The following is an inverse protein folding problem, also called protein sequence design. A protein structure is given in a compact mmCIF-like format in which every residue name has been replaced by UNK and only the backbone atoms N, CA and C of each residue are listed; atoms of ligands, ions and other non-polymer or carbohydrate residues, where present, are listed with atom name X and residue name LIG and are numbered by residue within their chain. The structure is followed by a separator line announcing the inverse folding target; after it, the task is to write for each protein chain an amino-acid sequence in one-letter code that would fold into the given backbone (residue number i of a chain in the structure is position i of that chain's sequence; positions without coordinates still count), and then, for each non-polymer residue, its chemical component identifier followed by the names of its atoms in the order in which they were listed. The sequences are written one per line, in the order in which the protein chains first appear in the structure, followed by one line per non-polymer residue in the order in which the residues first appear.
data_IF_481879489946
#
_entry.id   IF_481879489946
#
_cell.length_a   1.000
_cell.length_b   1.000
_cell.length_c   1.000
_cell.angle_alpha   90.00
_cell.angle_beta   90.00
_cell.angle_gamma   90.00
#
_symmetry.space_group_name_H-M   'P 1'
#
loop_
_entity.id
_entity.type
_entity.pdbx_description
1 polymer ?
#
# COMPACT_ATOMS: atom_id res chain seq x y z
N UNK A 1 -57.67 -11.42 2.84
CA UNK A 1 -57.72 -10.35 1.17
C UNK A 1 -56.33 -9.85 1.69
N UNK A 2 -55.34 -9.86 0.83
CA UNK A 2 -54.36 -9.41 -0.47
C UNK A 2 -54.95 -8.18 -1.02
N UNK A 3 -53.71 -7.61 -1.50
CA UNK A 3 -53.03 -7.66 -2.35
C UNK A 3 -51.63 -6.82 -1.84
N UNK A 4 -50.21 -6.76 -2.44
CA UNK A 4 -49.47 -5.92 -2.79
C UNK A 4 -49.73 -5.49 -3.89
N UNK A 5 -48.95 -3.77 -4.04
CA UNK A 5 -49.04 -3.56 -5.36
C UNK A 5 -48.53 -2.37 -5.28
N UNK A 6 -47.03 -1.99 -5.36
CA UNK A 6 -46.44 -2.05 -6.53
C UNK A 6 -45.82 -0.92 -6.54
N UNK A 7 -43.97 -0.95 -7.15
CA UNK A 7 -43.79 -0.29 -8.03
C UNK A 7 -43.38 1.09 -7.60
N UNK A 8 -41.86 1.33 -7.57
CA UNK A 8 -40.97 2.19 -7.47
C UNK A 8 -39.61 1.93 -7.86
N UNK A 9 -39.31 0.80 -8.55
CA UNK A 9 -38.11 0.94 -9.48
C UNK A 9 -37.86 1.96 -10.53
N UNK A 10 -37.11 3.19 -10.15
CA UNK A 10 -36.51 3.58 -11.39
C UNK A 10 -35.60 4.65 -10.43
N UNK A 11 -34.22 3.93 -11.05
CA UNK A 11 -32.88 4.64 -11.65
C UNK A 11 -32.49 5.75 -10.43
N UNK A 12 -31.78 5.25 -9.55
CA UNK A 12 -30.17 6.59 -9.33
C UNK A 12 -28.85 5.74 -9.39
N UNK A 13 -28.72 5.49 -10.93
CA UNK A 13 -27.12 5.60 -11.18
C UNK A 13 -26.22 6.76 -11.03
N UNK A 14 -25.43 7.19 -10.52
CA UNK A 14 -24.17 8.36 -10.46
C UNK A 14 -24.65 9.34 -9.13
N UNK A 15 -24.30 9.48 -8.26
CA UNK A 15 -22.72 10.10 -7.95
C UNK A 15 -21.77 9.62 -6.36
N UNK A 16 -20.36 9.67 -6.73
CA UNK A 16 -19.92 8.90 -5.81
C UNK A 16 -20.14 9.50 -3.84
N UNK A 17 -20.41 8.63 -3.73
CA UNK A 17 -20.04 8.69 -1.85
C UNK A 17 -18.85 7.66 -1.64
N UNK A 18 -17.93 8.58 -1.00
CA UNK A 18 -16.99 7.62 -0.19
C UNK A 18 -17.40 7.18 0.85
N UNK A 19 -18.22 5.68 0.70
CA UNK A 19 -18.59 5.18 2.00
C UNK A 19 -17.68 4.41 2.60
N UNK A 20 -17.62 4.60 3.68
CA UNK A 20 -16.65 3.39 4.97
C UNK A 20 -16.44 1.95 4.81
N UNK A 21 -17.97 1.36 3.86
CA UNK A 21 -18.08 0.06 3.86
C UNK A 21 -17.36 -0.48 2.74
N UNK A 22 -16.55 0.18 2.04
CA UNK A 22 -15.57 -0.30 1.34
C UNK A 22 -14.45 -0.42 1.80
N UNK A 23 -14.06 0.53 2.88
CA UNK A 23 -12.63 0.41 3.59
C UNK A 23 -12.65 -0.63 4.37
N UNK A 24 -13.65 -1.18 4.92
CA UNK A 24 -14.05 -2.10 5.47
C UNK A 24 -14.03 -3.51 5.17
N UNK A 25 -14.49 -4.00 4.05
CA UNK A 25 -14.68 -5.12 3.27
C UNK A 25 -12.93 -5.46 2.51
N UNK A 26 -12.52 -3.88 2.20
CA UNK A 26 -10.97 -3.29 1.59
C UNK A 26 -10.24 -4.08 3.18
N UNK A 27 -10.09 -4.08 4.11
CA UNK A 27 -9.42 -4.34 4.91
C UNK A 27 -9.83 -5.64 5.35
N UNK A 28 -10.83 -6.25 4.99
CA UNK A 28 -10.66 -7.28 5.29
C UNK A 28 -10.49 -8.21 4.31
N UNK A 29 -10.41 -8.11 3.18
CA UNK A 29 -9.35 -9.07 1.86
C UNK A 29 -8.07 -8.99 2.25
N UNK A 30 -7.44 -7.31 2.74
CA UNK A 30 -6.21 -7.03 2.73
C UNK A 30 -6.02 -8.36 3.85
N UNK A 31 -6.40 -8.65 5.14
CA UNK A 31 -6.24 -9.19 6.09
C UNK A 31 -5.64 -10.86 6.03
N UNK A 32 -6.64 -11.39 4.65
CA UNK A 32 -6.72 -13.06 4.07
C UNK A 32 -5.58 -12.53 3.15
N UNK A 33 -4.71 -11.64 2.32
CA UNK A 33 -3.86 -11.67 1.73
C UNK A 33 -2.87 -11.11 2.00
N UNK A 34 -2.53 -10.89 3.61
CA UNK A 34 -1.20 -10.40 4.04
C UNK A 34 0.04 -11.54 4.02
N UNK A 35 0.98 -10.61 3.21
CA UNK A 35 2.42 -11.82 3.06
C UNK A 35 3.62 -11.28 3.44
N UNK A 36 3.92 -11.60 3.43
CA UNK A 36 5.62 -11.57 3.90
C UNK A 36 6.68 -10.73 3.35
N UNK A 37 6.51 -9.53 3.24
CA UNK A 37 7.96 -8.62 3.23
C UNK A 37 9.18 -9.23 3.49
N UNK A 38 10.00 -9.09 2.99
CA UNK A 38 11.91 -9.15 3.78
C UNK A 38 11.73 -7.75 4.31
N UNK A 39 11.92 -8.18 5.52
CA UNK A 39 12.08 -6.80 6.47
C UNK A 39 13.49 -6.74 6.21
N UNK A 40 14.02 -5.25 5.99
CA UNK A 40 15.35 -4.64 5.53
C UNK A 40 15.91 -4.64 7.43
N UNK A 41 17.27 -4.77 7.65
CA UNK A 41 18.04 -4.89 9.01
C UNK A 41 18.28 -3.38 9.40
N UNK A 42 17.73 -2.12 8.70
CA UNK A 42 17.55 -0.74 9.08
C UNK A 42 16.96 -0.06 9.64
N UNK A 43 15.41 -0.47 9.69
CA UNK A 43 14.27 0.36 10.36
C UNK A 43 14.72 0.02 11.86
N UNK A 44 15.48 1.64 12.47
CA UNK A 44 14.94 1.42 13.99
C UNK A 44 14.03 2.48 14.29
N UNK A 45 13.21 3.20 13.27
CA UNK A 45 12.46 3.96 13.44
C UNK A 45 11.00 3.33 14.00
N UNK A 46 10.90 2.50 13.68
CA UNK A 46 9.57 1.54 13.78
C UNK A 46 9.66 0.04 13.22
N UNK A 47 8.65 -1.01 13.69
CA UNK A 47 8.67 -2.60 13.46
C UNK A 47 7.11 -2.49 12.53
N UNK A 48 7.73 -3.38 11.30
CA UNK A 48 6.42 -3.84 10.82
C UNK A 48 5.69 -4.73 10.81
N UNK A 49 4.34 -4.85 11.48
CA UNK A 49 3.50 -6.07 11.93
C UNK A 49 3.42 -6.97 10.57
N UNK A 50 2.38 -5.61 9.39
CA UNK A 50 2.14 -6.56 8.33
C UNK A 50 2.50 -5.70 7.12
N UNK A 51 2.98 -6.23 5.75
CA UNK A 51 2.72 -5.70 4.64
C UNK A 51 1.75 -6.16 3.53
N UNK A 52 0.88 -5.44 2.99
CA UNK A 52 -0.43 -5.96 2.32
C UNK A 52 0.23 -5.32 0.41
N UNK A 53 -0.50 -6.42 -0.22
CA UNK A 53 -0.20 -6.01 -1.77
C UNK A 53 -1.50 -6.45 -2.43
N UNK A 54 -2.15 -5.24 -3.42
CA UNK A 54 -3.24 -5.47 -3.88
C UNK A 54 -3.11 -5.34 -5.62
N UNK A 55 -2.81 -5.54 -6.52
CA UNK A 55 -3.52 -7.20 -6.41
C UNK A 55 -2.16 -7.95 -6.03
N UNK A 56 -2.21 -8.82 -5.29
CA UNK A 56 -0.70 -9.91 -5.20
C UNK A 56 -1.86 -11.27 -4.95
N UNK A 57 -1.92 -12.29 -5.71
CA UNK A 57 -3.11 -13.68 -5.69
C UNK A 57 -1.15 -14.59 -5.42
N UNK A 58 -0.59 -14.33 -6.09
CA UNK A 58 0.87 -15.29 -5.76
C UNK A 58 2.56 -14.67 -6.15
N UNK A 59 3.51 -15.03 -5.01
CA UNK A 59 4.16 -14.50 -4.47
C UNK A 59 5.38 -15.23 -5.95
N UNK A 60 6.12 -14.51 -6.39
CA UNK A 60 6.61 -13.02 -6.47
C UNK A 60 5.57 -12.32 -7.13
N UNK A 61 4.56 -10.93 -6.71
CA UNK A 61 3.63 -10.31 -6.67
C UNK A 61 3.75 -9.80 -8.34
N UNK A 62 2.50 -10.46 -9.04
CA UNK A 62 2.81 -9.81 -10.64
C UNK A 62 2.02 -8.60 -11.08
N UNK A 63 3.15 -7.51 -11.46
CA UNK A 63 2.14 -6.38 -11.71
C UNK A 63 2.02 -5.96 -12.78
N UNK A 64 0.72 -6.04 -13.43
CA UNK A 64 0.47 -5.59 -14.57
C UNK A 64 0.27 -3.85 -14.75
N UNK A 65 1.40 -4.27 -16.24
CA UNK A 65 1.70 -2.80 -16.91
C UNK A 65 0.04 -2.21 -17.15
N UNK A 66 0.11 -0.56 -16.94
CA UNK A 66 -0.84 0.06 -17.45
C UNK A 66 -2.11 -0.03 -16.14
N UNK A 67 -1.65 -0.69 -15.21
CA UNK A 67 -2.00 -1.01 -13.62
C UNK A 67 -1.98 -0.38 -13.06
N UNK A 68 -2.72 -0.12 -11.31
CA UNK A 68 -2.06 0.55 -10.42
C UNK A 68 -2.45 -1.29 -9.06
N UNK A 69 -1.59 -0.29 -8.08
CA UNK A 69 -1.12 -1.83 -7.35
C UNK A 69 -1.58 -1.02 -6.21
N UNK A 70 -2.46 -1.40 -5.20
CA UNK A 70 -2.72 -0.60 -3.64
C UNK A 70 -1.29 -1.57 -2.56
N UNK A 71 -0.96 -0.77 -2.10
CA UNK A 71 0.24 -1.23 -1.32
C UNK A 71 -0.30 -0.55 0.72
N UNK A 72 -0.60 -1.29 1.63
CA UNK A 72 -0.39 -1.02 2.86
C UNK A 72 0.57 -1.38 3.59
N UNK A 73 0.72 -0.93 4.99
CA UNK A 73 1.56 -1.25 5.76
C UNK A 73 0.82 -1.05 7.17
N UNK A 74 0.79 -2.21 7.97
CA UNK A 74 1.16 -1.83 9.22
C UNK A 74 2.10 -2.07 10.02
N UNK A 75 2.30 -1.06 10.87
CA UNK A 75 3.23 -1.09 11.37
C UNK A 75 3.49 -0.03 13.08
N UNK A 76 4.37 -0.25 14.03
CA UNK A 76 4.54 0.30 15.43
C UNK A 76 5.32 1.30 14.95
N UNK A 77 5.38 2.41 15.21
CA UNK A 77 6.28 3.49 15.38
C UNK A 77 7.10 3.41 16.77
N UNK A 78 8.48 3.27 16.80
CA UNK A 78 9.45 3.88 17.89
C UNK A 78 9.79 5.06 17.80
N UNK A 79 9.08 6.13 16.81
CA UNK A 79 9.68 7.75 16.84
C UNK A 79 8.46 8.82 16.87
N UNK A 80 8.47 9.88 16.93
CA UNK A 80 7.94 10.52 16.72
C UNK A 80 8.30 11.81 14.97
N UNK A 81 7.56 11.71 14.39
CA UNK A 81 8.11 11.94 13.57
C UNK A 81 6.38 13.14 12.80
N UNK A 82 6.89 14.13 12.04
CA UNK A 82 5.67 15.38 11.75
C UNK A 82 5.47 14.93 10.03
N UNK A 83 5.82 14.41 8.96
CA UNK A 83 5.74 13.26 8.26
C UNK A 83 6.25 12.34 8.45
N UNK A 84 6.21 11.56 6.78
CA UNK A 84 6.21 9.84 6.74
C UNK A 84 7.05 10.40 5.26
N UNK A 85 7.92 10.45 4.68
CA UNK A 85 8.49 11.00 2.82
C UNK A 85 8.69 8.94 2.17
N UNK A 86 7.45 8.86 1.53
CA UNK A 86 7.79 7.11 0.95
C UNK A 86 8.96 7.65 -0.11
N UNK A 87 10.21 6.83 0.07
CA UNK A 87 11.13 6.37 -0.90
C UNK A 87 11.42 4.72 -1.49
N UNK A 88 11.19 4.72 -2.75
CA UNK A 88 11.31 3.61 -3.30
C UNK A 88 12.36 3.60 -4.13
N UNK A 89 12.87 2.20 -4.23
CA UNK A 89 13.72 1.80 -4.95
C UNK A 89 13.67 0.39 -5.42
N UNK A 90 13.81 0.00 -7.19
CA UNK A 90 14.02 -1.29 -7.53
C UNK A 90 15.40 -1.43 -7.55
N UNK A 91 15.73 -2.81 -7.25
CA UNK A 91 17.20 -3.59 -7.05
C UNK A 91 17.10 -3.85 -8.57
N UNK A 92 17.70 -4.31 -9.41
CA UNK A 92 17.34 -4.70 -10.72
C UNK A 92 19.20 -5.20 -11.12
N UNK A 93 19.59 -6.16 -11.18
CA UNK A 93 20.60 -6.67 -11.36
C UNK A 93 21.53 -6.04 -10.36
N UNK A 94 21.66 -5.98 -9.11
CA UNK A 94 22.83 -5.47 -7.89
C UNK A 94 22.06 -3.45 -8.10
N UNK A 95 22.00 -3.06 -8.78
CA UNK A 95 21.87 -1.32 -9.24
C UNK A 95 20.14 -1.27 -8.36
N UNK A 96 20.69 -0.15 -7.10
CA UNK A 96 19.23 0.56 -7.02
C UNK A 96 18.78 1.51 -8.02
N UNK A 97 17.91 1.90 -8.51
CA UNK A 97 17.01 2.86 -9.24
C UNK A 97 15.57 3.07 -8.79
N UNK A 98 15.88 4.33 -8.52
CA UNK A 98 14.85 5.44 -7.56
C UNK A 98 13.51 5.10 -8.57
N UNK A 99 12.24 5.03 -7.94
CA UNK A 99 11.09 4.56 -8.82
C UNK A 99 10.04 6.23 -7.91
N UNK A 100 9.76 6.72 -8.86
CA UNK A 100 9.12 7.85 -8.12
C UNK A 100 7.60 7.47 -7.62
N UNK A 101 6.75 7.61 -6.46
CA UNK A 101 5.27 7.05 -6.14
C UNK A 101 4.75 8.91 -5.41
N UNK A 102 3.79 8.31 -5.26
CA UNK A 102 3.13 9.39 -4.57
C UNK A 102 2.96 9.68 -3.08
N UNK A 103 2.76 10.48 -2.52
CA UNK A 103 2.66 10.54 -0.79
C UNK A 103 1.44 9.68 -0.35
N UNK A 104 2.50 8.94 0.65
CA UNK A 104 1.08 7.80 1.26
C UNK A 104 0.68 8.64 2.28
N UNK A 105 -0.55 7.84 2.63
CA UNK A 105 -1.71 8.57 3.43
C UNK A 105 -1.26 7.38 4.71
N UNK A 106 -1.91 7.99 5.99
CA UNK A 106 -1.45 7.51 7.37
C UNK A 106 -2.71 7.67 8.26
N UNK A 107 -2.90 6.42 8.81
CA UNK A 107 -4.10 6.21 9.39
C UNK A 107 -3.70 5.92 11.02
N UNK A 108 -4.39 6.83 12.07
CA UNK A 108 -5.33 7.69 11.98
C UNK A 108 -4.90 9.10 11.42
N UNK A 109 -3.37 9.25 10.98
CA UNK A 109 -2.92 10.63 10.52
C UNK A 109 -1.56 11.00 10.72
N UNK A 110 -1.06 11.94 10.37
CA UNK A 110 -0.14 12.91 10.51
C UNK A 110 -0.16 13.73 11.49
N UNK A 111 0.65 14.06 13.53
CA UNK A 111 2.16 13.30 13.07
C UNK A 111 1.95 11.82 13.66
N UNK A 112 3.04 11.38 13.42
CA UNK A 112 3.40 10.09 13.61
C UNK A 112 3.68 10.20 15.50
N UNK A 113 3.08 9.59 16.36
CA UNK A 113 3.69 9.35 17.48
C UNK A 113 4.41 8.24 17.97
N UNK A 114 5.70 8.39 18.51
CA UNK A 114 6.35 6.60 19.11
C UNK A 114 4.96 5.92 20.09
N UNK A 115 5.52 4.75 19.75
CA UNK A 115 4.83 3.58 20.40
C UNK A 115 3.29 3.32 19.79
N UNK A 116 3.06 3.84 18.51
CA UNK A 116 1.53 4.18 17.78
C UNK A 116 1.70 2.87 16.97
N UNK A 117 0.50 2.12 16.52
CA UNK A 117 -0.04 1.45 15.44
C UNK A 117 -0.40 2.35 14.85
N UNK A 118 -0.06 2.16 13.54
CA UNK A 118 -0.28 2.74 11.79
C UNK A 118 -0.61 1.99 11.16
N UNK A 119 -1.40 2.75 10.65
CA UNK A 119 -1.79 2.38 8.96
C UNK A 119 -1.28 2.97 7.75
N UNK A 120 -0.08 2.78 7.14
CA UNK A 120 0.24 3.68 6.09
C UNK A 120 -0.57 2.87 4.79
N UNK A 121 -0.59 3.61 3.91
CA UNK A 121 -1.03 3.08 2.27
C UNK A 121 -0.59 4.37 1.52
N UNK A 122 -0.38 3.58 0.14
CA UNK A 122 -0.06 4.06 -1.23
C UNK A 122 -0.31 3.60 -2.44
N UNK A 123 -0.35 4.01 -3.08
CA UNK A 123 -0.59 3.13 -4.48
C UNK A 123 0.64 3.09 -5.65
N UNK A 124 1.28 2.14 -6.33
CA UNK A 124 1.58 2.36 -7.39
C UNK A 124 1.15 2.01 -8.12
N UNK A 125 1.64 3.55 -8.82
CA UNK A 125 1.26 3.18 -10.81
C UNK A 125 2.34 2.46 -11.34
N UNK A 126 1.96 1.16 -12.23
CA UNK A 126 2.65 0.46 -13.24
C UNK A 126 3.05 1.22 -14.49
N UNK A 127 3.52 1.86 -15.55
CA UNK A 127 3.58 2.65 -16.53
C UNK A 127 3.55 1.45 -17.88
N UNK A 128 2.92 1.79 -18.68
CA UNK A 128 3.14 0.62 -20.03
C UNK A 128 4.43 0.89 -20.46
N UNK A 129 5.20 1.92 -20.62
CA UNK A 129 6.61 1.87 -20.69
C UNK A 129 7.58 1.31 -19.70
N UNK A 130 7.33 0.68 -18.56
CA UNK A 130 7.85 0.53 -17.65
C UNK A 130 8.42 -1.24 -18.32
N UNK A 131 9.08 -1.40 -18.49
CA UNK A 131 10.38 -2.67 -18.74
C UNK A 131 9.49 -3.92 -17.48
N UNK A 132 9.25 -5.33 -18.54
CA UNK A 132 9.14 -6.54 -18.29
C UNK A 132 9.88 -7.20 -17.40
N UNK A 133 9.68 -7.25 -16.27
CA UNK A 133 11.36 -7.53 -15.42
C UNK A 133 10.85 -8.07 -14.06
N UNK A 134 11.87 -9.03 -13.17
CA UNK A 134 11.94 -9.57 -12.28
C UNK A 134 12.67 -8.54 -11.30
N UNK A 135 12.32 -7.67 -10.66
CA UNK A 135 13.05 -6.84 -9.23
C UNK A 135 12.52 -7.02 -7.97
N UNK A 136 13.86 -6.61 -7.08
CA UNK A 136 13.12 -6.67 -5.64
C UNK A 136 12.85 -5.07 -5.61
N UNK A 137 11.76 -4.60 -4.99
CA UNK A 137 11.21 -3.55 -4.98
C UNK A 137 12.03 -3.37 -3.09
N UNK A 138 12.80 -1.71 -3.09
CA UNK A 138 13.20 -1.78 -1.23
C UNK A 138 11.93 -0.23 -1.30
N UNK A 139 11.47 -0.38 -0.24
CA UNK A 139 10.18 0.64 0.15
C UNK A 139 10.67 1.35 1.37
N UNK A 140 11.24 2.87 1.82
CA UNK A 140 11.17 2.93 2.41
C UNK A 140 10.06 3.92 3.26
N UNK A 141 9.93 4.56 4.33
CA UNK A 141 8.98 5.74 5.04
C UNK A 141 9.98 6.49 5.77
N UNK A 142 10.24 7.48 5.44
CA UNK A 142 11.32 8.82 6.01
C UNK A 142 10.70 9.63 6.67
N UNK A 143 11.15 9.91 8.13
CA UNK A 143 10.91 10.84 8.94
C UNK A 143 11.38 12.47 8.50
N UNK A 144 11.16 13.13 9.71
CA UNK A 144 11.65 14.45 9.33
C UNK A 144 13.31 14.80 9.24
N UNK A 145 13.58 14.11 9.79
CA UNK A 145 15.47 13.86 9.66
C UNK A 145 15.90 12.72 8.47
N UNK A 146 15.39 12.61 7.77
CA UNK A 146 15.80 11.59 6.96
C UNK A 146 15.93 10.33 7.04
N UNK A 147 15.86 9.66 8.36
CA UNK A 147 15.91 8.46 8.85
C UNK A 147 14.52 7.93 8.64
N UNK A 148 14.73 6.30 8.72
CA UNK A 148 13.65 5.28 8.01
C UNK A 148 12.63 5.18 9.57
N UNK A 149 11.58 5.55 9.18
CA UNK A 149 10.24 4.73 10.27
C UNK A 149 10.51 3.60 9.72
N UNK A 150 10.38 3.01 8.55
CA UNK A 150 10.54 1.78 8.41
C UNK A 150 10.86 1.49 6.98
N UNK A 151 11.53 0.10 6.76
CA UNK A 151 11.94 -0.44 5.47
C UNK A 151 11.79 -1.81 5.23
N UNK A 152 11.51 -1.98 3.99
CA UNK A 152 11.41 -3.52 4.01
C UNK A 152 11.83 -3.67 2.15
N UNK A 153 11.70 -5.22 1.42
CA UNK A 153 11.96 -5.09 0.56
C UNK A 153 11.03 -6.87 -0.14
N UNK A 154 10.64 -6.38 -0.96
CA UNK A 154 9.92 -7.04 -1.93
C UNK A 154 9.97 -7.96 -3.18
N UNK A 155 9.98 -9.01 -3.29
CA UNK A 155 10.17 -9.64 -4.95
C UNK A 155 8.78 -9.56 -5.50
N UNK A 156 9.34 -8.58 -6.82
CA UNK A 156 8.00 -8.25 -8.09
C UNK A 156 8.24 -8.55 -9.73
N UNK A 157 7.68 -9.20 -10.40
CA UNK A 157 7.72 -9.38 -11.74
C UNK A 157 6.54 -7.87 -12.01
N UNK A 158 7.19 -7.44 -13.29
CA UNK A 158 6.29 -5.95 -14.07
C UNK A 158 6.08 -7.34 -15.18
N UNK A 159 4.29 -7.61 -15.75
CA UNK A 159 4.22 -8.21 -16.46
C UNK A 159 3.36 -7.39 -17.54
N UNK A 160 2.97 -8.13 -18.86
CA UNK A 160 1.84 -7.28 -19.47
C UNK A 160 0.44 -7.05 -19.16
#
# INVERSE_FOLDING_TARGET
MWASADGWTKNLNTRGGWGGEESTNFLRRMIREARVAKLGQGSVGGKINAVYVNPCPQEPCQLKRGTSAQMAVNFTANVNSNIGKSVVHGLIAGVLVPYPVPSGTFSPGLPIKETTSIMYNNTLQVLDKDPKISLVVKWEVQDDSGKDIFCFALPLQIVD
#
